data_IF_657345646749
#
_entry.id   IF_657345646749
#
_cell.length_a   1.000
_cell.length_b   1.000
_cell.length_c   1.000
_cell.angle_alpha   90.00
_cell.angle_beta   90.00
_cell.angle_gamma   90.00
#
_symmetry.space_group_name_H-M   'P 1'
#
loop_
_entity.id
_entity.type
_entity.pdbx_description
1 polymer ?
#
# COMPACT_ATOMS: atom_id res chain seq x y z
N UNK A 1 -5.49 -23.57 3.31
CA UNK A 1 -5.27 -22.19 2.59
C UNK A 1 -3.58 -21.98 2.29
N UNK A 2 -3.41 -21.85 1.21
CA UNK A 2 -1.89 -21.53 0.35
C UNK A 2 -1.20 -20.52 1.18
N UNK A 3 0.18 -20.22 1.10
CA UNK A 3 0.87 -19.14 0.99
C UNK A 3 0.53 -18.32 0.77
N UNK A 4 0.80 -18.67 -1.09
CA UNK A 4 0.22 -18.01 -1.91
C UNK A 4 -1.08 -16.84 -2.14
N UNK A 5 -2.19 -17.49 -1.74
CA UNK A 5 -3.35 -16.86 -1.46
C UNK A 5 -3.51 -16.16 0.03
N UNK A 6 -2.42 -16.29 1.01
CA UNK A 6 -2.01 -15.05 1.80
C UNK A 6 -1.42 -14.07 1.51
N UNK A 7 -0.50 -14.26 0.51
CA UNK A 7 0.13 -12.78 -0.39
C UNK A 7 -0.53 -12.61 -1.34
N UNK A 8 -1.70 -13.05 -1.57
CA UNK A 8 -2.34 -12.36 -2.65
C UNK A 8 -3.08 -11.14 -2.03
N UNK A 9 -3.84 -11.57 -0.82
CA UNK A 9 -4.55 -10.91 -0.27
C UNK A 9 -3.90 -9.77 0.90
N UNK A 10 -2.46 -9.85 1.04
CA UNK A 10 -1.46 -8.89 1.63
C UNK A 10 -1.37 -7.69 0.25
N UNK A 11 -1.41 -8.49 -0.81
CA UNK A 11 -0.69 -7.45 -1.91
C UNK A 11 -2.31 -6.68 -2.11
N UNK A 12 -3.90 -7.06 -2.37
CA UNK A 12 -4.81 -6.57 -2.26
C UNK A 12 -4.90 -5.55 -1.33
N UNK A 13 -4.93 -5.38 -0.12
CA UNK A 13 -4.81 -4.75 1.30
C UNK A 13 -3.61 -3.45 1.10
N UNK A 14 -2.30 -3.87 0.74
CA UNK A 14 -1.67 -2.74 0.48
C UNK A 14 -1.92 -1.63 -1.16
N UNK A 15 -2.80 -2.20 -2.03
CA UNK A 15 -2.88 -1.49 -3.04
C UNK A 15 -4.11 -1.32 -2.92
N UNK A 16 -5.37 -1.42 -1.79
CA UNK A 16 -6.24 -0.28 -1.54
C UNK A 16 -5.82 0.61 -0.80
N UNK A 17 -4.91 0.49 -0.13
CA UNK A 17 -4.17 1.64 1.29
C UNK A 17 -3.52 2.24 0.27
N UNK A 18 -3.07 2.23 -1.01
CA UNK A 18 -2.78 3.10 -1.46
C UNK A 18 -3.40 3.87 -2.45
N UNK A 19 -4.02 3.38 -3.05
CA UNK A 19 -5.01 4.24 -3.64
C UNK A 19 -6.05 4.79 -2.65
N UNK A 20 -6.23 4.64 -1.47
CA UNK A 20 -7.03 5.51 -0.30
C UNK A 20 -5.79 7.01 -0.09
N UNK A 21 -4.61 6.49 0.25
CA UNK A 21 -3.76 7.56 0.47
C UNK A 21 -3.75 8.81 -0.83
N UNK A 22 -3.64 8.23 -1.58
CA UNK A 22 -3.47 8.65 -3.34
C UNK A 22 -4.53 10.04 -3.22
N UNK A 23 -5.96 9.22 -3.39
CA UNK A 23 -6.87 10.01 -2.83
C UNK A 23 -6.85 11.29 -1.79
N UNK A 24 -6.11 11.10 -0.84
CA UNK A 24 -6.06 11.96 0.79
C UNK A 24 -5.22 13.13 -0.32
N UNK A 25 -4.29 12.70 -0.49
CA UNK A 25 -2.86 13.54 -1.06
C UNK A 25 -2.99 14.12 -2.39
N UNK A 26 -4.20 14.25 -2.84
CA UNK A 26 -4.82 15.17 -3.92
C UNK A 26 -5.49 16.15 -3.38
N UNK A 27 -6.09 15.83 -2.16
CA UNK A 27 -6.78 17.01 -1.65
C UNK A 27 -5.67 17.91 -0.40
N UNK A 28 -4.44 17.34 -0.03
CA UNK A 28 -3.79 17.59 1.08
C UNK A 28 -2.39 17.09 0.51
N UNK A 29 -1.55 17.86 -0.41
CA UNK A 29 -0.67 17.40 -1.28
C UNK A 29 0.67 17.76 -0.11
N UNK A 30 0.40 18.39 0.70
CA UNK A 30 1.83 19.34 2.13
C UNK A 30 1.35 18.35 2.91
N UNK A 31 1.31 17.30 3.43
CA UNK A 31 0.32 16.42 4.70
C UNK A 31 1.81 15.16 4.72
N UNK A 32 2.53 15.86 5.28
CA UNK A 32 3.97 14.69 5.78
C UNK A 32 3.62 13.81 6.70
N UNK A 33 2.38 13.21 7.00
CA UNK A 33 2.39 12.20 7.50
C UNK A 33 1.85 11.07 6.80
N UNK A 34 0.95 11.74 5.73
CA UNK A 34 0.10 10.78 4.44
C UNK A 34 1.60 10.41 3.74
N UNK A 35 2.28 11.21 3.51
CA UNK A 35 3.15 11.29 2.26
C UNK A 35 4.12 9.97 3.40
N UNK A 36 4.55 9.60 4.27
CA UNK A 36 5.34 8.97 5.33
C UNK A 36 4.72 7.62 4.96
N UNK A 37 3.18 7.89 4.97
CA UNK A 37 2.32 6.77 5.02
C UNK A 37 2.26 5.80 3.93
N UNK A 38 2.50 6.99 2.70
CA UNK A 38 1.97 6.40 1.24
C UNK A 38 3.48 5.50 0.88
N UNK A 39 4.84 6.16 1.58
CA UNK A 39 6.12 5.80 1.51
C UNK A 39 5.77 3.91 2.54
N UNK A 40 5.76 3.89 3.36
CA UNK A 40 5.43 2.46 3.91
C UNK A 40 4.56 2.15 3.46
N UNK A 41 3.80 2.15 2.74
CA UNK A 41 2.14 1.01 2.11
C UNK A 41 3.57 0.82 1.11
N UNK A 42 3.88 1.48 -0.34
CA UNK A 42 4.40 1.33 -1.00
C UNK A 42 5.81 0.52 -0.93
N UNK A 43 6.58 0.67 0.39
CA UNK A 43 7.55 -0.34 0.30
C UNK A 43 6.99 -1.65 0.56
N UNK A 44 5.81 -1.60 1.48
CA UNK A 44 5.41 -2.81 2.17
C UNK A 44 4.74 -3.77 0.97
N UNK A 45 4.20 -2.97 -0.72
CA UNK A 45 3.36 -3.32 -1.41
C UNK A 45 4.76 -4.31 -2.00
N UNK A 46 5.54 -3.26 -2.48
CA UNK A 46 6.77 -3.97 -3.43
C UNK A 46 7.29 -4.96 -3.13
N UNK A 47 7.35 -5.05 -1.73
CA UNK A 47 7.73 -6.32 -1.31
C UNK A 47 6.43 -7.90 -0.98
N UNK A 48 5.67 -7.25 -1.01
CA UNK A 48 4.69 -8.55 -0.92
C UNK A 48 4.79 -8.71 -2.21
N UNK A 49 4.40 -8.01 -3.38
CA UNK A 49 4.91 -8.36 -4.33
C UNK A 49 5.48 -9.00 -5.49
N UNK A 50 6.68 -8.67 -4.51
CA UNK A 50 7.99 -9.58 -5.09
C UNK A 50 8.02 -11.16 -4.69
N UNK A 51 7.25 -10.66 -3.32
CA UNK A 51 6.79 -12.65 -3.21
C UNK A 51 6.07 -13.47 -3.80
N UNK A 52 4.80 -12.62 -4.06
CA UNK A 52 4.02 -13.32 -4.98
C UNK A 52 4.71 -14.16 -6.18
#
# INVERSE_FOLDING_TARGET
>A
MTDKAKLLGRVRMYDFALVEVIEYLDGHPDNAAALKYYNEMRTAFDKAAAEY
#
